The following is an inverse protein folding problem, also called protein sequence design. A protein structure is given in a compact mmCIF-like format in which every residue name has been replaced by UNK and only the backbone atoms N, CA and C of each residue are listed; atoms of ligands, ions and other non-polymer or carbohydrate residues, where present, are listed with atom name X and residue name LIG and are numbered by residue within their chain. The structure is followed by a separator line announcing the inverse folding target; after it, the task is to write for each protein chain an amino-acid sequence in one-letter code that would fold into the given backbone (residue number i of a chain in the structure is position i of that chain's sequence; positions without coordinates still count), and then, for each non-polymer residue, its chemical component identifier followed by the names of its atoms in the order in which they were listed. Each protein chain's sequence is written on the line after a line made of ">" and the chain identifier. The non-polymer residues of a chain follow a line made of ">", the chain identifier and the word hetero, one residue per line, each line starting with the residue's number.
data_IF_322964324723
#
_entry.id   IF_322964324723
#
_cell.length_a   1.000
_cell.length_b   1.000
_cell.length_c   1.000
_cell.angle_alpha   90.00
_cell.angle_beta   90.00
_cell.angle_gamma   90.00
#
_symmetry.space_group_name_H-M   'P 1'
#
loop_
_entity.id
_entity.type
_entity.pdbx_description
1 polymer ?
#
# COMPACT_ATOMS: atom_id res chain seq x y z
N UNK A 1 90.29 -5.33 30.89
CA UNK A 1 89.20 -4.94 30.08
C UNK A 1 87.67 -4.94 30.21
N UNK A 2 87.22 -3.80 31.01
CA UNK A 2 85.34 -4.59 31.49
C UNK A 2 84.86 -3.97 30.18
N UNK A 3 83.88 -5.29 29.36
CA UNK A 3 82.63 -4.70 29.07
C UNK A 3 81.28 -4.37 29.36
N UNK A 4 80.95 -2.93 29.11
CA UNK A 4 79.61 -2.38 29.80
C UNK A 4 78.76 -2.94 28.54
N UNK A 5 78.07 -3.65 29.12
CA UNK A 5 76.87 -4.35 28.09
C UNK A 5 75.49 -3.01 28.80
N UNK A 6 74.91 -2.06 27.73
CA UNK A 6 73.90 -1.26 27.74
C UNK A 6 73.09 -2.06 27.36
N UNK A 7 71.39 -1.79 28.21
CA UNK A 7 70.31 -2.66 27.95
C UNK A 7 69.22 -1.40 27.38
N UNK A 8 68.95 -1.12 26.02
CA UNK A 8 67.99 -0.73 25.97
C UNK A 8 66.54 -1.04 26.22
N UNK A 9 65.85 -0.57 27.11
CA UNK A 9 64.11 -1.15 27.44
C UNK A 9 63.37 -0.04 26.25
N UNK A 10 62.65 -1.23 25.43
CA UNK A 10 61.86 -0.61 24.34
C UNK A 10 60.35 -0.79 24.95
N UNK A 11 59.58 0.62 24.96
CA UNK A 11 58.56 0.77 25.05
C UNK A 11 57.63 0.71 24.47
N UNK A 12 56.94 -0.37 24.15
CA UNK A 12 55.62 -0.91 23.40
C UNK A 12 54.53 -0.01 23.76
N UNK A 13 54.73 1.20 22.93
CA UNK A 13 52.92 1.75 22.96
C UNK A 13 52.06 1.25 21.70
N UNK A 14 50.77 0.31 22.76
CA UNK A 14 50.03 -0.51 22.30
C UNK A 14 48.26 0.38 21.88
N UNK A 15 48.41 0.67 20.45
CA UNK A 15 47.61 1.61 19.63
C UNK A 15 45.73 0.74 20.12
N UNK A 16 45.44 0.74 21.06
CA UNK A 16 43.76 0.08 20.99
C UNK A 16 43.10 0.87 20.02
N UNK A 17 43.05 0.03 18.91
CA UNK A 17 41.96 0.34 17.36
C UNK A 17 40.38 0.45 18.39
N UNK A 18 39.63 1.29 18.78
CA UNK A 18 38.30 0.98 19.16
C UNK A 18 37.66 1.29 17.70
N UNK A 19 37.07 0.03 17.50
CA UNK A 19 35.99 0.10 16.27
C UNK A 19 34.63 0.14 16.79
N UNK A 20 34.27 1.41 16.46
CA UNK A 20 32.70 1.83 16.72
C UNK A 20 31.84 1.23 15.86
N UNK A 21 31.32 0.20 16.26
CA UNK A 21 29.76 -0.62 15.64
C UNK A 21 29.35 0.60 15.13
N UNK A 22 28.37 1.03 13.66
CA UNK A 22 27.51 2.03 13.23
C UNK A 22 26.09 1.89 14.00
N UNK A 23 25.66 3.12 15.02
CA UNK A 23 24.79 2.83 15.41
C UNK A 23 23.87 2.98 14.23
N UNK A 24 23.32 1.80 13.89
CA UNK A 24 21.60 1.66 13.02
C UNK A 24 20.95 2.63 13.71
N UNK A 25 20.70 3.97 13.06
CA UNK A 25 19.92 4.90 13.87
C UNK A 25 18.29 4.76 13.66
N UNK A 26 17.60 4.82 15.01
CA UNK A 26 16.15 4.93 14.19
C UNK A 26 14.90 5.89 13.80
N UNK A 27 15.91 6.41 12.62
CA UNK A 27 15.79 7.28 11.69
C UNK A 27 14.68 6.83 10.83
N UNK A 28 15.18 5.49 9.96
CA UNK A 28 14.79 4.87 9.02
C UNK A 28 13.25 4.08 9.01
N UNK A 29 12.74 4.37 10.40
CA UNK A 29 11.26 4.08 10.22
C UNK A 29 10.31 4.97 10.13
N UNK A 30 10.90 5.72 11.13
CA UNK A 30 10.06 7.37 11.07
C UNK A 30 9.92 8.20 9.36
N UNK A 31 10.84 8.29 9.00
CA UNK A 31 11.08 8.73 7.49
C UNK A 31 10.63 7.50 6.71
N UNK A 32 10.44 6.38 6.70
CA UNK A 32 9.32 5.86 5.96
C UNK A 32 7.96 6.22 6.12
N UNK A 33 7.48 6.30 7.68
CA UNK A 33 5.73 6.43 7.74
C UNK A 33 5.66 7.49 6.91
N UNK A 34 6.69 8.89 7.71
CA UNK A 34 5.69 10.07 6.83
C UNK A 34 6.13 10.35 5.36
N UNK A 35 6.99 9.39 4.78
CA UNK A 35 6.75 9.33 3.29
C UNK A 35 5.46 8.36 2.96
N UNK A 36 4.97 7.41 3.71
CA UNK A 36 4.05 6.94 3.32
C UNK A 36 2.82 7.75 3.31
N UNK A 37 2.61 8.26 4.76
CA UNK A 37 1.94 9.22 4.76
C UNK A 37 1.32 10.93 3.83
N UNK A 38 2.87 10.80 3.64
CA UNK A 38 2.59 11.90 2.53
C UNK A 38 1.89 11.91 1.11
N UNK A 39 2.18 10.28 0.36
CA UNK A 39 1.60 9.83 -0.52
C UNK A 39 0.54 9.21 -0.06
N UNK A 40 -0.49 8.76 0.86
CA UNK A 40 -1.66 8.88 1.08
C UNK A 40 -2.51 10.18 0.65
N UNK A 41 -1.81 11.38 1.35
CA UNK A 41 -2.33 12.55 1.38
C UNK A 41 -2.14 13.08 0.25
N UNK A 42 -0.76 12.64 -0.77
CA UNK A 42 -1.32 12.77 -2.44
C UNK A 42 -2.36 11.77 -3.56
N UNK A 43 -2.78 10.40 -2.95
CA UNK A 43 -4.11 9.82 -3.29
C UNK A 43 -5.61 10.30 -3.01
N UNK A 44 -5.26 10.60 -1.79
CA UNK A 44 -6.18 11.74 -1.30
C UNK A 44 -6.85 12.84 -2.23
N UNK A 45 -5.50 13.62 -2.38
CA UNK A 45 -5.81 14.51 -3.60
C UNK A 45 -6.25 14.16 -4.77
N UNK A 46 -5.38 13.59 -5.87
CA UNK A 46 -5.41 12.54 -6.63
C UNK A 46 -7.12 12.18 -6.97
N UNK A 47 -7.83 12.04 -6.23
CA UNK A 47 -9.08 11.27 -6.16
C UNK A 47 -10.16 12.56 -5.60
N UNK A 48 -9.73 13.08 -5.27
CA UNK A 48 -11.12 14.05 -4.68
C UNK A 48 -11.82 14.48 -5.73
N UNK A 49 -12.11 15.37 -6.83
CA UNK A 49 -12.71 14.89 -8.14
C UNK A 49 -13.67 13.78 -8.18
N UNK A 50 -13.42 12.69 -7.83
CA UNK A 50 -13.91 11.39 -7.95
C UNK A 50 -15.08 11.32 -6.75
N UNK A 51 -15.20 12.31 -5.61
CA UNK A 51 -16.19 12.55 -4.80
C UNK A 51 -18.13 13.02 -5.49
N UNK A 52 -17.82 12.82 -6.87
CA UNK A 52 -18.81 12.83 -7.78
C UNK A 52 -18.88 11.91 -8.59
N UNK A 53 -19.49 10.71 -8.47
CA UNK A 53 -19.49 9.33 -8.98
C UNK A 53 -19.44 9.61 -11.04
N UNK A 54 -19.64 10.68 -11.25
CA UNK A 54 -20.00 11.59 -12.52
C UNK A 54 -19.18 11.92 -13.32
N UNK A 55 -17.80 12.18 -12.09
CA UNK A 55 -16.39 12.70 -12.67
C UNK A 55 -15.90 11.44 -13.01
N UNK A 56 -15.96 10.62 -12.01
CA UNK A 56 -15.37 9.07 -12.00
C UNK A 56 -15.55 8.25 -13.34
N UNK A 57 -17.22 8.71 -13.77
CA UNK A 57 -17.51 7.72 -15.13
C UNK A 57 -16.76 8.45 -15.93
N UNK A 58 -16.93 9.61 -16.02
CA UNK A 58 -16.29 10.71 -17.07
C UNK A 58 -14.35 10.34 -17.61
N UNK A 59 -13.87 9.68 -16.51
CA UNK A 59 -12.73 9.24 -16.14
C UNK A 59 -12.49 7.76 -16.77
N UNK A 60 -13.35 7.29 -16.80
CA UNK A 60 -13.62 5.98 -17.69
C UNK A 60 -13.58 4.51 -16.80
N UNK A 61 -14.38 4.99 -15.19
CA UNK A 61 -14.39 4.08 -13.96
C UNK A 61 -16.48 3.46 -14.54
N UNK A 62 -15.94 2.67 -14.34
CA UNK A 62 -17.33 1.94 -14.35
C UNK A 62 -18.12 1.41 -13.52
N UNK A 63 -19.10 1.04 -12.88
CA UNK A 63 -19.78 0.02 -11.81
C UNK A 63 -19.42 -1.23 -12.51
N UNK A 64 -18.40 -1.83 -11.23
CA UNK A 64 -18.44 -3.58 -11.00
C UNK A 64 -18.85 -3.93 -10.60
N UNK A 65 -20.05 -5.26 -10.50
CA UNK A 65 -20.65 -5.66 -9.40
C UNK A 65 -21.44 -4.73 -8.21
N UNK A 66 -22.49 -5.38 -7.74
CA UNK A 66 -23.47 -4.43 -6.66
C UNK A 66 -22.41 -4.10 -5.40
N UNK A 67 -23.20 -3.93 -4.11
CA UNK A 67 -22.63 -3.51 -2.91
C UNK A 67 -21.86 -4.83 -2.54
N UNK A 68 -20.64 -4.98 -1.87
CA UNK A 68 -19.98 -5.85 -1.40
C UNK A 68 -19.66 -6.04 0.10
N UNK A 69 -20.13 -6.86 0.75
CA UNK A 69 -20.20 -7.34 2.21
C UNK A 69 -19.59 -7.99 2.89
N UNK A 70 -19.43 -8.04 3.93
CA UNK A 70 -19.11 -9.56 4.68
C UNK A 70 -19.67 -9.77 5.99
N UNK A 71 -21.05 -10.33 6.20
CA UNK A 71 -21.33 -10.01 8.12
C UNK A 71 -20.05 -10.27 8.45
N UNK A 72 -20.76 -9.20 9.65
CA UNK A 72 -20.04 -9.27 10.95
C UNK A 72 -18.74 -8.80 10.61
N UNK A 73 -18.34 -8.31 9.65
CA UNK A 73 -16.82 -7.63 9.39
C UNK A 73 -17.06 -6.09 8.49
N UNK A 74 -18.44 -5.72 8.07
CA UNK A 74 -18.27 -4.31 7.49
C UNK A 74 -18.66 -4.29 5.54
N UNK A 75 -18.39 -3.99 5.38
CA UNK A 75 -18.42 -3.77 3.58
C UNK A 75 -16.89 -3.07 3.12
N UNK A 76 -16.98 -3.54 1.69
CA UNK A 76 -16.13 -3.06 1.19
C UNK A 76 -16.96 -1.62 -0.07
N UNK A 77 -17.96 -1.36 -0.23
CA UNK A 77 -18.90 -0.84 -0.90
C UNK A 77 -19.26 -0.79 -2.34
N UNK A 78 -19.42 -0.29 -3.03
CA UNK A 78 -19.47 -0.86 -4.79
C UNK A 78 -18.31 -0.12 -5.61
N UNK A 79 -17.55 -0.92 -6.08
CA UNK A 79 -16.80 -1.00 -6.91
C UNK A 79 -16.91 -0.38 -8.29
N UNK A 80 -15.78 0.57 -8.43
CA UNK A 80 -16.32 1.78 -10.14
C UNK A 80 -14.48 1.17 -10.62
N UNK A 81 -14.53 0.65 -11.34
CA UNK A 81 -13.37 -0.30 -12.38
C UNK A 81 -13.03 0.48 -13.39
N UNK A 82 -11.82 0.75 -13.70
CA UNK A 82 -11.43 1.77 -14.25
C UNK A 82 -10.27 0.37 -15.70
N UNK A 83 -11.34 -0.50 -16.54
CA UNK A 83 -10.65 -1.60 -17.07
C UNK A 83 -9.44 -1.50 -18.02
N UNK A 84 -9.36 -0.29 -18.28
CA UNK A 84 -7.69 0.47 -19.43
C UNK A 84 -6.93 0.36 -17.78
N UNK A 85 -6.67 0.50 -16.70
CA UNK A 85 -5.93 0.61 -15.53
C UNK A 85 -5.80 -0.80 -15.16
N UNK A 86 -6.41 -1.36 -14.88
CA UNK A 86 -6.98 -3.05 -14.39
C UNK A 86 -6.03 -3.81 -15.16
N UNK A 87 -5.74 -3.38 -16.93
CA UNK A 87 -5.18 -4.61 -18.33
C UNK A 87 -3.76 -3.78 -18.27
N UNK A 88 -3.15 -2.98 -18.05
CA UNK A 88 -2.03 -2.12 -18.03
C UNK A 88 -0.81 -2.97 -17.61
N UNK A 89 -0.91 -3.56 -16.52
CA UNK A 89 -0.18 -4.21 -15.78
C UNK A 89 0.69 -3.67 -14.70
N UNK A 90 0.45 -1.81 -14.69
CA UNK A 90 0.79 -1.12 -13.94
C UNK A 90 0.02 -0.96 -12.78
N UNK A 91 0.89 -0.42 -11.59
CA UNK A 91 0.04 -0.06 -10.26
C UNK A 91 0.66 1.12 -10.06
N UNK A 92 -0.25 2.08 -10.28
CA UNK A 92 0.10 4.15 -9.16
C UNK A 92 -0.50 4.38 -8.59
N UNK A 93 0.28 4.43 -7.75
CA UNK A 93 -0.58 4.84 -6.85
C UNK A 93 -1.36 6.36 -6.70
N UNK A 94 -1.19 6.65 -7.49
CA UNK A 94 -2.00 8.20 -7.84
C UNK A 94 -3.03 8.00 -8.63
N UNK A 95 -3.15 6.72 -9.52
CA UNK A 95 -4.33 6.24 -10.89
C UNK A 95 -5.05 4.85 -10.47
N UNK A 96 -5.77 4.69 -9.02
CA UNK A 96 -5.78 3.41 -8.26
C UNK A 96 -6.74 2.47 -9.58
N UNK A 97 -7.13 1.72 -9.73
CA UNK A 97 -7.81 0.84 -10.31
C UNK A 97 -8.73 0.96 -10.35
N UNK A 98 -9.53 1.10 -9.00
CA UNK A 98 -10.90 0.85 -8.49
C UNK A 98 -11.05 2.10 -7.68
N UNK A 99 -12.43 2.68 -7.55
CA UNK A 99 -13.13 3.86 -6.63
C UNK A 99 -14.20 2.78 -5.51
N UNK A 100 -13.94 2.91 -4.47
CA UNK A 100 -14.72 2.18 -3.78
C UNK A 100 -16.23 3.37 -2.99
N UNK A 101 -17.24 3.18 -3.62
CA UNK A 101 -18.75 3.42 -2.97
C UNK A 101 -19.17 3.55 -1.95
N UNK A 102 -19.45 3.86 -0.89
CA UNK A 102 -20.72 3.52 0.23
C UNK A 102 -22.24 4.32 -0.37
N UNK A 103 -22.84 3.44 -0.97
CA UNK A 103 -24.17 3.99 -1.23
C UNK A 103 -25.16 4.55 -0.09
N UNK A 104 -25.58 5.53 0.01
CA UNK A 104 -26.45 6.19 1.19
C UNK A 104 -27.87 6.09 0.93
N UNK A 105 -28.98 5.95 1.82
CA UNK A 105 -30.20 6.41 1.36
C UNK A 105 -30.70 7.19 0.39
N UNK A 106 -30.57 8.19 0.62
CA UNK A 106 -30.96 8.81 -0.76
C UNK A 106 -30.78 8.74 -2.30
N UNK A 107 -29.97 7.84 -2.44
CA UNK A 107 -29.31 6.75 -3.73
C UNK A 107 -27.94 7.80 -4.18
N UNK A 108 -27.24 8.74 -3.37
CA UNK A 108 -26.09 9.19 -3.87
C UNK A 108 -24.85 8.63 -3.02
N UNK A 109 -23.73 8.20 -3.83
CA UNK A 109 -22.62 7.57 -3.65
C UNK A 109 -21.73 8.46 -3.08
N UNK A 110 -20.74 7.98 -2.01
CA UNK A 110 -19.48 8.64 -1.32
C UNK A 110 -18.57 7.91 -1.42
N UNK A 111 -17.43 8.59 -2.40
CA UNK A 111 -16.09 7.69 -1.95
C UNK A 111 -15.64 7.44 -0.82
N UNK A 112 -15.48 6.31 -0.69
CA UNK A 112 -14.75 6.24 0.90
C UNK A 112 -13.47 5.24 0.60
N UNK A 113 -12.89 4.65 -0.36
CA UNK A 113 -11.94 4.50 -0.86
C UNK A 113 -11.03 4.30 -2.08
N UNK A 114 -10.27 3.74 -1.90
CA UNK A 114 -9.83 3.64 -3.51
C UNK A 114 -9.06 2.14 -3.57
N UNK A 115 -8.92 1.35 -4.60
CA UNK A 115 -8.21 -0.29 -4.79
C UNK A 115 -7.55 -0.21 -5.45
N UNK A 116 -6.38 -0.94 -5.70
CA UNK A 116 -5.27 -1.61 -6.40
C UNK A 116 -5.01 -2.45 -6.74
N UNK A 117 -5.33 -3.01 -8.04
CA UNK A 117 -5.86 -4.37 -8.72
C UNK A 117 -4.50 -4.23 -9.96
N UNK A 118 -4.49 -5.62 -10.01
CA UNK A 118 -3.63 -6.33 -11.03
C UNK A 118 -3.79 -7.57 -11.06
N UNK A 119 -4.25 -8.37 -12.40
CA UNK A 119 -4.34 -9.46 -12.59
C UNK A 119 -2.60 -10.19 -12.82
N UNK A 120 -2.74 -11.11 -11.42
CA UNK A 120 -1.40 -12.18 -11.26
C UNK A 120 -0.90 -12.41 -12.81
N UNK A 121 -1.38 -13.33 -13.50
CA UNK A 121 -0.83 -13.82 -14.53
C UNK A 121 0.04 -12.66 -15.39
N UNK A 122 -0.39 -11.52 -15.27
CA UNK A 122 -0.19 -9.96 -15.73
C UNK A 122 1.34 -9.86 -15.50
N UNK A 123 1.12 -9.36 -13.85
CA UNK A 123 2.26 -8.91 -12.74
C UNK A 123 3.46 -10.45 -13.13
N UNK A 124 3.21 -11.40 -12.57
CA UNK A 124 4.17 -12.43 -11.99
C UNK A 124 5.16 -12.92 -13.35
N UNK A 125 4.77 -12.10 -15.00
CA UNK A 125 5.21 -12.45 -15.99
C UNK A 125 6.41 -11.22 -16.17
N UNK A 126 5.86 -9.99 -15.20
CA UNK A 126 6.84 -8.98 -15.13
C UNK A 126 7.65 -8.92 -13.73
N UNK A 127 7.37 -9.59 -12.46
CA UNK A 127 7.75 -9.24 -11.42
C UNK A 127 8.45 -10.55 -11.08
N UNK A 128 9.05 -10.80 -10.23
CA UNK A 128 9.52 -12.02 -9.28
C UNK A 128 9.34 -12.18 -8.28
N UNK A 129 8.45 -10.98 -7.32
CA UNK A 129 7.61 -10.94 -6.62
C UNK A 129 6.10 -10.19 -6.20
N UNK A 130 5.28 -10.52 -5.36
CA UNK A 130 3.75 -9.82 -5.43
C UNK A 130 4.30 -8.47 -5.24
N UNK A 131 3.41 -7.75 -5.90
CA UNK A 131 2.96 -6.51 -5.74
C UNK A 131 3.50 -5.59 -4.12
N UNK A 132 3.70 -4.39 -3.91
CA UNK A 132 4.30 -4.07 -2.82
C UNK A 132 3.77 -2.55 -2.67
N UNK A 133 2.97 -1.79 -2.31
CA UNK A 133 2.24 -0.38 -2.52
C UNK A 133 2.31 -0.02 -0.65
N UNK A 134 2.44 1.71 -0.76
CA UNK A 134 2.79 1.60 0.46
C UNK A 134 3.76 0.97 1.36
N UNK A 135 4.23 0.01 1.45
CA UNK A 135 5.28 -0.76 2.14
C UNK A 135 4.33 -2.08 2.89
N UNK A 136 2.85 -2.24 2.07
CA UNK A 136 2.27 -3.48 2.07
C UNK A 136 2.39 -4.04 0.73
N UNK A 137 2.38 -5.11 0.91
CA UNK A 137 2.35 -6.42 0.21
C UNK A 137 0.36 -6.15 -0.53
N UNK A 138 0.63 -6.55 -1.59
CA UNK A 138 -0.79 -6.52 -1.75
C UNK A 138 -1.20 -8.10 -1.83
N UNK A 139 -2.65 -8.15 -1.39
CA UNK A 139 -3.29 -9.75 -1.43
C UNK A 139 -3.88 -10.45 -2.24
N UNK A 140 -3.06 -11.81 -2.77
CA UNK A 140 -3.95 -12.73 -3.64
C UNK A 140 -5.17 -13.40 -3.87
N UNK A 141 -6.25 -12.86 -4.31
CA UNK A 141 -7.32 -13.59 -4.46
C UNK A 141 -7.09 -14.29 -5.85
N UNK A 142 -7.38 -15.59 -5.26
CA UNK A 142 -7.19 -16.92 -6.14
C UNK A 142 -7.95 -16.91 -7.11
N UNK A 143 -8.21 -17.94 -8.24
CA UNK A 143 -9.62 -18.45 -8.90
C UNK A 143 -9.71 -19.79 -8.33
N UNK A 144 -10.83 -19.96 -8.25
CA UNK A 144 -11.84 -19.59 -8.79
C UNK A 144 -12.27 -18.45 -7.53
N UNK A 145 -12.44 -17.14 -7.41
CA UNK A 145 -13.30 -16.03 -6.61
C UNK A 145 -14.73 -15.86 -6.58
N UNK A 146 -15.13 -14.95 -6.00
CA UNK A 146 -16.88 -14.61 -5.86
C UNK A 146 -17.19 -13.62 -7.12
N UNK A 147 -16.27 -12.85 -7.43
CA UNK A 147 -16.09 -11.97 -8.91
C UNK A 147 -15.97 -12.62 -10.06
N UNK A 148 -15.93 -13.39 -10.24
CA UNK A 148 -15.98 -14.58 -11.51
C UNK A 148 -14.48 -14.28 -12.27
N UNK A 149 -13.54 -13.72 -11.63
CA UNK A 149 -12.65 -12.86 -12.95
C UNK A 149 -11.32 -14.04 -12.24
N UNK A 150 -10.26 -13.96 -13.50
CA UNK A 150 -8.85 -14.28 -12.81
C UNK A 150 -8.35 -14.09 -11.44
N UNK A 151 -7.28 -15.04 -11.31
CA UNK A 151 -6.24 -14.61 -10.14
C UNK A 151 -5.83 -13.27 -10.01
N UNK A 152 -5.78 -12.42 -8.96
CA UNK A 152 -5.27 -11.21 -8.76
C UNK A 152 -4.91 -10.49 -8.09
N UNK A 153 -3.92 -9.43 -7.73
CA UNK A 153 -3.25 -8.81 -6.65
C UNK A 153 -4.38 -7.40 -6.31
N UNK A 154 -4.97 -7.82 -4.75
CA UNK A 154 -5.52 -6.40 -4.61
C UNK A 154 -4.98 -5.60 -3.08
N UNK A 155 -4.69 -4.37 -3.11
CA UNK A 155 -4.88 -3.57 -1.90
C UNK A 155 -5.95 -2.75 -1.88
N UNK A 156 -6.33 -3.01 -0.46
CA UNK A 156 -7.57 -1.47 -0.34
C UNK A 156 -6.58 -0.39 0.17
N UNK A 157 -7.45 0.58 0.17
CA UNK A 157 -6.90 2.07 0.54
C UNK A 157 -7.88 2.89 1.33
N UNK A 158 -8.25 2.87 2.34
CA UNK A 158 -9.42 3.71 2.83
C UNK A 158 -9.01 5.10 3.25
N UNK A 159 -9.19 5.74 2.16
CA UNK A 159 -8.51 7.49 2.38
C UNK A 159 -9.58 8.47 3.00
N UNK A 160 -11.36 7.73 2.42
CA UNK A 160 -11.97 9.33 2.36
C UNK A 160 -12.95 8.53 3.98
N UNK A 161 -13.35 7.52 4.07
CA UNK A 161 -13.54 6.54 5.34
C UNK A 161 -12.76 5.97 6.21
N UNK A 162 -12.56 6.76 7.16
CA UNK A 162 -11.51 5.65 8.77
C UNK A 162 -11.72 4.59 9.00
N UNK A 163 -10.97 3.68 8.63
CA UNK A 163 -11.32 1.84 9.10
C UNK A 163 -10.38 1.66 10.05
N UNK A 164 -11.55 1.39 11.66
CA UNK A 164 -10.96 0.88 13.05
C UNK A 164 -10.13 -0.05 12.78
N UNK A 165 -10.59 -1.12 11.77
CA UNK A 165 -9.74 -2.27 11.64
C UNK A 165 -8.06 -2.07 10.64
N UNK A 166 -7.73 -1.11 10.42
CA UNK A 166 -6.60 -0.53 9.58
C UNK A 166 -7.05 0.26 8.05
N UNK A 167 -6.26 1.31 7.83
CA UNK A 167 -6.16 1.76 6.99
C UNK A 167 -6.33 0.63 5.24
N UNK A 168 -5.67 -0.19 5.49
CA UNK A 168 -5.27 -1.09 4.72
C UNK A 168 -6.54 -2.23 4.62
N UNK A 169 -7.20 -2.68 5.71
CA UNK A 169 -8.39 -4.14 5.72
C UNK A 169 -8.97 -3.56 4.45
N UNK A 170 -9.23 -5.21 4.08
CA UNK A 170 -10.08 -5.48 3.01
C UNK A 170 -11.97 -4.99 3.34
N UNK A 171 -11.82 -5.12 4.34
CA UNK A 171 -13.50 -4.83 5.44
C UNK A 171 -13.35 -3.34 5.93
N UNK A 172 -14.16 -2.65 5.99
CA UNK A 172 -14.68 -1.45 6.83
C UNK A 172 -15.84 -1.33 7.17
N UNK A 173 -16.00 -1.31 8.72
CA UNK A 173 -17.16 -1.76 10.11
C UNK A 173 -18.13 -0.49 9.97
N UNK A 174 -17.81 0.48 9.23
CA UNK A 174 -18.32 1.90 9.19
C UNK A 174 -18.87 1.98 7.61
N UNK A 175 -18.75 1.04 6.97
CA UNK A 175 -19.28 0.98 5.18
C UNK A 175 -20.17 -0.19 5.35
N UNK A 176 -21.11 0.41 4.79
CA UNK A 176 -22.45 -0.41 4.61
C UNK A 176 -23.56 -0.74 3.46
N UNK A 177 -23.50 -2.05 3.42
CA UNK A 177 -24.61 -2.11 1.73
C UNK A 177 -25.85 -2.19 2.09
N UNK A 178 -27.16 -1.53 1.49
CA UNK A 178 -28.42 -1.36 1.54
C UNK A 178 -29.31 -2.63 2.10
#
# INVERSE_FOLDING_TARGET
>A
MKQTTMTLAGTALALTLALQAPAFGHGDAAESDDTIQALISQVRRATAAFQDVQVARAAGYEQFLSCVDQPGQGAMGIHYLNGTLVADAVLDPLRPEALMYQPKKNGQLELVGVEYIVFQDAWDALHPQPPVLFGHPSHLVRSPNRYGVPAFYELHLWVWEHNRNGIFNDWNPKVRCP
#
